data_IF_643246210785
#
_entry.id   IF_643246210785
#
_cell.length_a   1.000
_cell.length_b   1.000
_cell.length_c   1.000
_cell.angle_alpha   90.00
_cell.angle_beta   90.00
_cell.angle_gamma   90.00
#
_symmetry.space_group_name_H-M   'P 1'
#
loop_
_entity.id
_entity.type
_entity.pdbx_description
1 polymer ?
#
# COMPACT_ATOMS: atom_id res chain seq x y z
N UNK A 1 -23.58 -5.00 -12.97
CA UNK A 1 -22.91 -5.43 -12.06
C UNK A 1 -21.50 -4.83 -11.21
N UNK A 2 -22.10 -4.88 -10.29
CA UNK A 2 -21.02 -3.73 -9.50
C UNK A 2 -19.54 -4.77 -9.88
N UNK A 3 -18.61 -4.34 -9.95
CA UNK A 3 -17.18 -5.21 -10.34
C UNK A 3 -16.76 -5.48 -8.88
N UNK A 4 -17.04 -7.09 -8.56
CA UNK A 4 -17.34 -7.80 -7.11
C UNK A 4 -15.97 -7.96 -6.93
N UNK A 5 -15.85 -7.55 -5.70
CA UNK A 5 -14.87 -7.60 -4.65
C UNK A 5 -14.79 -8.94 -4.09
N UNK A 6 -15.65 -10.18 -4.92
CA UNK A 6 -15.67 -11.02 -4.74
C UNK A 6 -17.16 -11.56 -3.66
N UNK A 7 -17.58 -12.39 -3.13
CA UNK A 7 -17.96 -12.67 -2.59
C UNK A 7 -18.21 -12.50 -0.60
N UNK A 8 -18.84 -12.71 0.17
CA UNK A 8 -18.78 -12.71 1.49
C UNK A 8 -17.23 -13.81 2.20
N UNK A 9 -16.28 -12.53 2.14
CA UNK A 9 -14.62 -13.19 2.58
C UNK A 9 -14.87 -13.38 3.99
N UNK A 10 -14.11 -13.77 4.91
CA UNK A 10 -13.37 -13.55 5.73
C UNK A 10 -12.20 -12.72 6.10
N UNK A 11 -11.68 -12.44 4.83
CA UNK A 11 -10.40 -11.58 4.41
C UNK A 11 -10.51 -10.03 5.00
N UNK A 12 -9.19 -9.64 5.72
CA UNK A 12 -9.38 -8.66 6.42
C UNK A 12 -9.11 -7.57 5.58
N UNK A 13 -8.62 -7.47 4.14
CA UNK A 13 -8.22 -6.81 3.27
C UNK A 13 -8.45 -6.98 2.01
N UNK A 14 -9.46 -6.38 0.82
CA UNK A 14 -9.43 -6.45 -0.24
C UNK A 14 -9.10 -5.88 -0.74
N UNK A 15 -8.70 -5.04 -2.20
CA UNK A 15 -8.30 -4.39 -2.96
C UNK A 15 -9.67 -4.78 -4.47
N UNK A 16 -10.53 -3.68 -4.61
CA UNK A 16 -11.91 -3.83 -5.56
C UNK A 16 -11.71 -2.75 -6.33
N UNK A 17 -12.00 -3.07 -7.91
CA UNK A 17 -11.32 -2.07 -8.74
C UNK A 17 -10.88 -2.87 -10.35
N UNK A 18 -10.81 -1.77 -11.08
CA UNK A 18 -11.39 -0.55 -10.84
C UNK A 18 -12.84 -0.27 -11.39
N UNK A 19 -13.16 0.74 -10.22
CA UNK A 19 -15.01 1.07 -9.68
C UNK A 19 -15.28 1.97 -10.86
N UNK A 20 -16.24 2.28 -11.77
CA UNK A 20 -16.67 3.05 -12.87
C UNK A 20 -17.37 3.99 -12.42
N UNK A 21 -16.91 5.65 -12.34
CA UNK A 21 -17.59 6.58 -11.93
C UNK A 21 -19.52 6.16 -11.72
N UNK A 22 -19.87 5.74 -12.97
CA UNK A 22 -21.11 5.42 -13.28
C UNK A 22 -22.24 4.83 -12.47
N UNK A 23 -21.16 3.79 -11.82
CA UNK A 23 -21.96 2.92 -10.65
C UNK A 23 -21.47 3.87 -9.31
N UNK A 24 -21.76 4.63 -9.50
CA UNK A 24 -21.79 5.26 -8.05
C UNK A 24 -23.37 6.00 -8.01
N UNK A 25 -23.46 6.04 -6.04
CA UNK A 25 -22.50 5.59 -5.07
C UNK A 25 -22.54 3.90 -4.80
N UNK A 26 -21.38 3.73 -4.74
CA UNK A 26 -20.86 2.27 -4.32
C UNK A 26 -21.24 2.14 -2.83
N UNK A 27 -21.83 0.39 -2.30
CA UNK A 27 -21.82 0.05 -1.26
C UNK A 27 -21.05 -0.41 -0.42
N UNK A 28 -20.56 -0.92 0.84
CA UNK A 28 -20.12 -1.95 1.55
C UNK A 28 -20.97 -2.49 2.22
N UNK A 29 -21.06 -3.85 2.12
CA UNK A 29 -21.97 -4.89 2.67
C UNK A 29 -21.11 -5.88 3.71
N UNK A 30 -21.54 -5.57 5.37
CA UNK A 30 -21.02 -6.58 6.14
C UNK A 30 -21.78 -7.28 6.77
N UNK A 31 -21.52 -8.48 7.13
CA UNK A 31 -22.67 -9.88 7.77
C UNK A 31 -21.09 -10.25 8.75
N UNK A 32 -22.04 -10.83 9.82
CA UNK A 32 -21.81 -11.89 10.44
C UNK A 32 -21.72 -13.27 9.24
N UNK A 33 -20.57 -14.32 8.99
CA UNK A 33 -20.92 -15.03 7.90
C UNK A 33 -21.58 -16.35 8.43
N UNK A 34 -21.86 -16.59 9.78
CA UNK A 34 -22.86 -17.63 10.23
C UNK A 34 -24.69 -17.10 10.09
N UNK A 35 -24.19 -15.47 10.38
CA UNK A 35 -25.59 -15.28 10.25
C UNK A 35 -26.14 -14.81 11.84
N UNK A 36 -25.57 -15.86 12.62
CA UNK A 36 -26.18 -15.83 14.11
C UNK A 36 -25.56 -15.09 15.07
N UNK A 37 -24.47 -14.34 14.97
CA UNK A 37 -23.83 -13.43 15.94
C UNK A 37 -23.79 -12.08 15.62
N UNK A 38 -23.94 -10.95 16.94
CA UNK A 38 -24.09 -9.88 16.53
C UNK A 38 -22.28 -9.43 17.26
N UNK A 39 -21.67 -8.34 16.61
CA UNK A 39 -20.43 -7.81 17.34
C UNK A 39 -20.10 -6.80 16.89
N UNK A 40 -19.27 -6.02 16.85
CA UNK A 40 -18.40 -4.60 16.53
C UNK A 40 -17.65 -5.17 15.60
N UNK A 41 -17.45 -3.69 14.51
CA UNK A 41 -16.21 -4.06 13.42
C UNK A 41 -15.73 -2.44 13.06
N UNK A 42 -14.29 -2.85 12.78
CA UNK A 42 -14.01 -1.23 12.22
C UNK A 42 -14.13 -1.35 10.34
N UNK A 43 -14.57 -0.68 9.64
CA UNK A 43 -14.12 -0.61 8.12
C UNK A 43 -13.16 0.48 7.43
N UNK A 44 -12.02 0.24 7.50
CA UNK A 44 -11.39 1.32 6.60
C UNK A 44 -11.38 1.27 4.99
N UNK A 45 -11.31 2.36 4.65
CA UNK A 45 -11.73 2.07 3.32
C UNK A 45 -10.20 3.17 2.43
N UNK A 46 -9.61 2.73 1.79
CA UNK A 46 -8.39 3.97 0.83
C UNK A 46 -8.58 3.54 -0.39
N UNK A 47 -8.12 5.06 -1.05
CA UNK A 47 -8.15 4.68 -2.55
C UNK A 47 -6.82 4.80 -3.11
N UNK A 48 -6.61 3.55 -4.11
CA UNK A 48 -5.52 3.17 -4.20
C UNK A 48 -4.81 4.19 -5.74
N UNK A 49 -5.81 4.76 -6.42
CA UNK A 49 -5.25 5.22 -7.60
C UNK A 49 -5.72 6.84 -7.68
N UNK A 50 -5.73 7.42 -6.83
CA UNK A 50 -5.76 9.16 -6.46
C UNK A 50 -4.78 10.01 -6.03
N UNK A 51 -4.53 10.78 -6.44
CA UNK A 51 -3.69 11.84 -6.67
C UNK A 51 -4.47 12.61 -5.17
N UNK A 52 -5.24 11.95 -4.94
CA UNK A 52 -5.71 12.73 -3.65
C UNK A 52 -6.40 11.87 -2.54
N UNK A 53 -5.22 10.88 -1.99
CA UNK A 53 -4.86 10.29 -0.43
C UNK A 53 -4.87 10.94 0.86
N UNK A 54 -5.62 10.56 1.81
CA UNK A 54 -5.74 11.66 2.66
C UNK A 54 -4.48 11.26 3.50
N UNK A 55 -3.55 10.64 3.05
CA UNK A 55 -2.37 9.75 3.88
C UNK A 55 -0.83 9.69 2.27
N UNK A 56 -1.18 10.20 1.08
CA UNK A 56 -0.28 10.03 0.10
C UNK A 56 0.29 11.20 0.24
N UNK A 57 1.81 10.62 0.83
CA UNK A 57 3.18 11.57 1.60
C UNK A 57 4.08 10.95 0.48
N UNK A 58 4.42 12.30 -0.39
CA UNK A 58 5.39 12.23 -1.78
C UNK A 58 6.77 12.31 -0.49
N UNK A 59 7.49 11.03 -1.55
CA UNK A 59 9.04 10.97 -1.26
C UNK A 59 10.08 11.10 -1.91
N UNK A 60 11.07 11.52 -1.27
CA UNK A 60 12.26 12.11 -2.06
C UNK A 60 13.39 11.10 -1.52
N UNK A 61 14.40 11.24 -2.72
CA UNK A 61 15.81 10.36 -3.64
C UNK A 61 16.34 10.54 -2.32
N UNK A 62 16.92 9.74 -1.84
CA UNK A 62 17.59 9.26 -0.65
C UNK A 62 17.31 10.08 1.14
N UNK A 63 15.95 10.68 0.97
CA UNK A 63 15.71 11.26 2.00
C UNK A 63 15.39 9.98 2.63
N UNK A 64 14.81 9.45 4.29
CA UNK A 64 14.33 8.88 5.23
C UNK A 64 13.18 9.28 5.31
N UNK A 65 11.74 8.33 5.25
CA UNK A 65 10.48 9.66 5.00
C UNK A 65 9.81 8.31 6.69
N UNK A 66 9.27 9.16 7.89
CA UNK A 66 8.73 8.04 8.60
C UNK A 66 7.49 7.79 8.42
N UNK A 67 6.80 6.58 8.57
CA UNK A 67 5.10 6.21 8.35
C UNK A 67 4.83 5.34 9.58
N UNK A 68 3.59 5.18 9.74
CA UNK A 68 2.88 4.72 11.01
C UNK A 68 1.67 4.02 10.76
N UNK A 69 1.42 3.14 10.61
CA UNK A 69 0.29 2.39 10.38
C UNK A 69 -0.26 1.94 11.80
N UNK A 70 -1.55 3.11 11.61
CA UNK A 70 -2.04 4.09 13.09
C UNK A 70 -3.10 2.98 13.42
N UNK A 71 -3.81 1.98 12.02
CA UNK A 71 -5.44 1.11 12.59
C UNK A 71 -4.69 -0.52 12.25
N UNK A 72 -5.69 -1.40 12.63
CA UNK A 72 -5.52 -2.79 12.27
C UNK A 72 -5.62 -2.87 10.61
N UNK A 73 -5.49 -3.43 9.92
CA UNK A 73 -5.72 -3.60 8.51
C UNK A 73 -5.49 -2.02 7.37
N UNK A 74 -4.67 -1.40 8.09
CA UNK A 74 -4.47 0.20 7.68
C UNK A 74 -3.42 -0.07 6.52
N UNK A 75 -3.16 0.54 5.42
CA UNK A 75 -1.80 0.88 5.04
C UNK A 75 -1.43 1.60 4.11
N UNK A 76 -0.33 2.50 4.21
CA UNK A 76 0.10 3.69 3.80
C UNK A 76 0.58 3.47 1.99
N UNK A 77 0.55 4.60 1.59
CA UNK A 77 0.75 4.83 0.12
C UNK A 77 1.68 5.66 -0.15
N UNK A 78 3.09 5.58 -0.19
CA UNK A 78 4.14 6.81 -0.22
C UNK A 78 4.42 6.95 -1.83
N UNK A 79 4.19 8.29 -2.11
CA UNK A 79 4.59 8.49 -3.79
C UNK A 79 6.09 8.43 -4.24
N UNK A 80 6.33 8.37 -5.10
CA UNK A 80 7.10 8.27 -5.94
C UNK A 80 7.65 8.68 -7.90
N UNK A 81 7.78 9.57 -8.19
CA UNK A 81 8.03 9.80 -9.76
C UNK A 81 9.45 9.37 -9.91
N UNK A 82 9.47 8.72 -10.80
CA UNK A 82 10.92 8.14 -11.39
C UNK A 82 10.55 8.89 -12.69
N UNK A 83 12.73 8.61 -13.45
CA UNK A 83 12.79 9.24 -15.30
C UNK A 83 12.51 7.59 -15.91
N UNK A 84 12.56 7.91 -17.18
CA UNK A 84 12.67 6.61 -17.78
C UNK A 84 13.55 5.39 -17.59
N UNK A 85 13.58 4.72 -17.32
CA UNK A 85 14.25 3.52 -17.32
C UNK A 85 15.04 3.05 -15.75
N UNK A 86 14.94 4.51 -14.79
CA UNK A 86 15.56 4.28 -13.68
C UNK A 86 15.12 2.95 -12.94
N UNK A 87 15.99 2.35 -12.42
CA UNK A 87 16.13 1.65 -11.18
C UNK A 87 15.78 2.19 -9.94
N UNK A 88 14.84 2.05 -9.18
CA UNK A 88 15.22 2.66 -7.59
C UNK A 88 15.25 1.39 -6.78
N UNK A 89 15.92 1.81 -5.34
CA UNK A 89 16.21 0.57 -4.16
C UNK A 89 15.34 1.42 -3.13
N UNK A 90 13.94 0.42 -2.74
CA UNK A 90 13.39 0.75 -1.70
C UNK A 90 13.79 0.02 -0.63
N UNK A 91 13.88 0.34 0.54
CA UNK A 91 14.00 0.49 2.02
C UNK A 91 12.60 0.89 2.87
N UNK A 92 12.25 -0.62 3.78
CA UNK A 92 11.00 -0.68 4.49
C UNK A 92 12.17 -0.80 5.89
N UNK A 93 11.87 -0.22 7.12
CA UNK A 93 12.57 -1.04 8.17
C UNK A 93 11.05 -0.64 9.53
N UNK A 94 11.21 -1.52 10.13
CA UNK A 94 10.73 -1.34 11.20
C UNK A 94 11.26 -0.29 12.60
N UNK A 95 10.96 0.64 12.62
CA UNK A 95 11.25 1.77 13.62
C UNK A 95 11.14 1.58 14.89
N UNK A 96 9.85 1.41 15.27
CA UNK A 96 9.36 1.41 17.00
C UNK A 96 8.81 0.29 16.91
N UNK A 97 8.85 -1.01 17.95
CA UNK A 97 7.85 -2.01 18.17
C UNK A 97 6.77 -1.28 19.04
N UNK A 98 5.55 -1.23 18.44
CA UNK A 98 4.76 -0.69 19.16
C UNK A 98 3.60 -1.78 20.30
N UNK A 99 4.53 -2.40 20.82
CA UNK A 99 4.51 -3.60 22.00
C UNK A 99 3.61 -4.79 21.11
N UNK A 100 3.59 -4.95 19.80
CA UNK A 100 3.44 -6.28 19.16
C UNK A 100 4.16 -6.56 18.51
N UNK A 101 3.80 -7.44 17.26
CA UNK A 101 4.67 -8.33 16.22
C UNK A 101 3.98 -7.66 15.18
N UNK A 102 4.34 -6.08 14.80
CA UNK A 102 4.80 -5.54 13.77
C UNK A 102 5.79 -5.80 13.02
N UNK A 103 5.29 -5.69 11.99
CA UNK A 103 6.31 -6.43 10.27
C UNK A 103 5.84 -5.14 9.56
N UNK A 104 6.32 -4.94 9.29
CA UNK A 104 6.26 -3.76 7.76
C UNK A 104 6.33 -4.71 6.43
N UNK A 105 5.17 -4.78 6.04
CA UNK A 105 5.57 -6.07 4.92
C UNK A 105 4.98 -4.66 3.09
N UNK A 106 5.82 -4.63 2.35
CA UNK A 106 5.53 -3.56 1.19
C UNK A 106 5.70 -4.08 0.13
N UNK A 107 5.06 -3.36 -1.34
CA UNK A 107 5.08 -3.56 -2.29
C UNK A 107 4.98 -2.12 -3.11
N UNK A 108 5.40 -2.73 -4.33
CA UNK A 108 5.60 -1.18 -5.13
C UNK A 108 3.86 -1.86 -6.37
N UNK A 109 3.25 -0.38 -6.29
CA UNK A 109 1.99 -0.20 -7.56
C UNK A 109 2.63 0.34 -8.40
N UNK A 110 2.16 0.79 -9.72
CA UNK A 110 1.95 1.79 -10.52
C UNK A 110 0.73 3.02 -10.71
N UNK A 111 1.10 4.03 -11.43
CA UNK A 111 -0.09 5.31 -11.47
C UNK A 111 -1.29 4.60 -11.43
N UNK A 112 -1.70 3.47 -12.05
CA UNK A 112 -2.94 2.36 -12.20
C UNK A 112 -3.57 2.06 -11.05
N UNK A 113 -2.36 2.06 -10.16
CA UNK A 113 -2.43 0.64 -8.61
C UNK A 113 -2.57 -0.71 -9.16
N UNK A 114 -1.23 -0.84 -10.40
CA UNK A 114 -1.07 -2.29 -10.56
C UNK A 114 0.10 -2.53 -10.20
N UNK A 115 0.45 -4.05 -10.16
CA UNK A 115 1.52 -4.21 -9.23
C UNK A 115 2.80 -3.80 -9.90
N UNK A 116 3.77 -3.42 -9.73
CA UNK A 116 5.16 -3.50 -10.53
C UNK A 116 5.68 -4.68 -10.96
N UNK A 117 6.38 -4.34 -12.09
CA UNK A 117 7.12 -5.68 -12.04
C UNK A 117 8.02 -5.74 -11.51
N UNK A 118 8.92 -7.13 -10.84
CA UNK A 118 9.46 -7.45 -9.85
C UNK A 118 9.60 -7.21 -8.30
N UNK A 119 8.63 -5.88 -8.35
CA UNK A 119 8.61 -5.52 -6.70
C UNK A 119 6.43 -5.59 -6.53
N UNK A 120 5.82 -6.08 -7.38
CA UNK A 120 4.06 -5.91 -7.06
C UNK A 120 3.87 -6.63 -5.97
N UNK A 121 4.41 -7.82 -5.39
CA UNK A 121 4.07 -8.71 -4.72
C UNK A 121 4.77 -8.27 -3.31
N UNK A 122 3.82 -8.16 -2.24
CA UNK A 122 4.15 -7.99 -0.76
C UNK A 122 5.45 -8.62 -0.44
N UNK A 123 5.93 -8.09 0.04
CA UNK A 123 7.60 -8.93 0.68
C UNK A 123 7.92 -8.09 2.27
N UNK A 124 8.30 -8.96 3.25
CA UNK A 124 9.13 -8.55 4.40
C UNK A 124 10.65 -8.39 4.16
N UNK A 125 11.13 -8.30 2.74
CA UNK A 125 12.41 -7.53 2.59
C UNK A 125 12.94 -6.53 2.73
N UNK A 126 13.79 -6.59 3.65
CA UNK A 126 14.10 -4.98 4.40
C UNK A 126 14.51 -3.55 3.40
N UNK A 127 15.08 -4.16 2.06
CA UNK A 127 15.60 -3.35 1.23
C UNK A 127 15.44 -4.35 -0.18
N UNK A 128 15.26 -3.56 -1.50
CA UNK A 128 14.95 -4.55 -2.98
C UNK A 128 15.31 -3.53 -3.91
N UNK A 129 15.89 -3.97 -5.30
CA UNK A 129 16.32 -3.14 -6.62
C UNK A 129 14.72 -3.83 -7.09
N UNK A 130 14.30 -2.09 -7.81
CA UNK A 130 12.83 -2.18 -8.42
C UNK A 130 13.07 -1.50 -9.88
N UNK A 131 12.56 -2.53 -10.93
CA UNK A 131 13.03 -1.23 -12.22
C UNK A 131 13.70 -2.75 -13.32
N UNK A 132 14.19 -2.10 -14.28
CA UNK A 132 13.97 -0.71 -15.00
C UNK A 132 12.91 -0.18 -14.65
N UNK A 133 12.08 0.90 -14.77
CA UNK A 133 10.40 1.52 -14.34
C UNK A 133 10.49 3.03 -15.07
N UNK A 134 8.84 2.31 -16.01
CA UNK A 134 8.82 3.39 -16.76
C UNK A 134 8.42 4.41 -16.38
N UNK A 135 8.23 5.78 -16.48
CA UNK A 135 8.13 7.32 -16.27
C UNK A 135 6.84 7.13 -16.75
N UNK A 136 6.04 6.70 -18.41
CA UNK A 136 4.68 6.37 -18.58
C UNK A 136 3.91 5.99 -17.27
N UNK A 137 4.18 5.50 -16.03
CA UNK A 137 3.87 5.07 -15.25
C UNK A 137 3.46 5.35 -13.86
N UNK A 138 4.02 6.67 -14.04
CA UNK A 138 3.92 7.33 -12.48
C UNK A 138 2.88 8.17 -12.01
N UNK A 139 3.02 8.58 -10.74
CA UNK A 139 3.28 8.13 -9.89
C UNK A 139 3.47 6.70 -9.27
N UNK A 140 4.54 5.63 -9.18
CA UNK A 140 4.57 5.17 -8.54
C UNK A 140 4.53 5.03 -7.11
N UNK A 141 4.19 3.77 -6.42
CA UNK A 141 3.28 3.89 -5.01
C UNK A 141 4.34 3.02 -4.36
N UNK A 142 4.92 3.04 -2.86
CA UNK A 142 5.18 2.04 -1.95
C UNK A 142 3.87 2.02 -0.83
N UNK A 143 3.20 0.62 -1.37
CA UNK A 143 2.33 0.32 0.07
C UNK A 143 2.92 -0.01 1.06
N UNK A 144 2.73 0.28 1.90
CA UNK A 144 3.29 -0.31 3.59
C UNK A 144 2.03 -1.01 4.45
N UNK A 145 2.06 -1.91 4.73
CA UNK A 145 1.32 -2.66 5.91
C UNK A 145 1.67 -3.55 6.85
N UNK A 146 1.17 -4.09 7.95
CA UNK A 146 1.16 -4.52 9.07
C UNK A 146 1.30 -6.34 8.10
N UNK A 147 2.35 -6.89 8.05
CA UNK A 147 2.49 -8.64 7.64
C UNK A 147 1.29 -9.51 7.93
N UNK A 148 0.72 -9.44 9.27
CA UNK A 148 -0.15 -10.20 9.73
C UNK A 148 -1.75 -9.08 9.53
N UNK A 149 -1.90 -8.14 9.58
CA UNK A 149 -2.62 -7.40 9.50
C UNK A 149 -3.60 -7.02 10.72
N UNK A 150 -2.51 -7.13 11.72
CA UNK A 150 -3.14 -7.27 13.05
C UNK A 150 -3.04 -6.62 14.23
N UNK A 151 -2.06 -5.73 13.41
CA UNK A 151 -0.61 -4.92 14.54
C UNK A 151 -0.69 -3.54 13.88
N UNK A 152 -0.26 -2.48 14.87
CA UNK A 152 0.19 -1.18 14.69
C UNK A 152 1.35 -0.92 15.06
N UNK A 153 2.21 0.10 13.93
CA UNK A 153 3.35 0.43 14.54
C UNK A 153 4.23 1.56 13.74
N UNK A 154 5.34 1.98 14.05
CA UNK A 154 6.09 2.80 12.84
C UNK A 154 7.23 2.27 12.00
N UNK A 155 7.57 2.92 10.95
CA UNK A 155 8.62 2.58 10.23
C UNK A 155 9.58 3.11 9.48
N UNK A 156 10.51 3.71 9.12
CA UNK A 156 11.42 3.76 8.11
C UNK A 156 11.01 3.48 6.62
N UNK A 157 10.83 4.33 5.55
CA UNK A 157 11.05 4.02 4.03
C UNK A 157 12.10 4.95 3.38
N UNK A 158 12.51 4.64 2.86
CA UNK A 158 13.92 5.21 1.64
C UNK A 158 13.65 5.12 0.37
N UNK A 159 13.72 5.78 -0.57
CA UNK A 159 13.85 5.56 -2.05
C UNK A 159 15.07 6.28 -2.59
N UNK A 160 16.02 5.12 -3.41
CA UNK A 160 16.80 5.65 -3.84
C UNK A 160 16.93 5.33 -5.24
N UNK A 161 17.41 5.68 -6.12
CA UNK A 161 17.68 5.80 -7.59
C UNK A 161 19.39 5.16 -7.90
N UNK A 162 19.16 3.79 -8.62
CA UNK A 162 20.33 2.86 -8.49
C UNK A 162 20.60 3.01 -10.02
N UNK A 163 22.24 3.44 -10.31
CA UNK A 163 23.31 4.00 -9.14
C UNK A 163 22.71 5.15 -9.13
N UNK A 164 23.13 5.30 -7.52
CA UNK A 164 22.90 6.62 -6.64
C UNK A 164 21.90 7.93 -7.59
N UNK A 165 21.52 8.54 -6.02
CA UNK A 165 20.90 9.83 -7.01
C UNK A 165 21.71 10.38 -7.02
N UNK A 166 21.34 11.79 -8.17
CA UNK A 166 22.21 13.10 -8.48
C UNK A 166 22.18 13.90 -7.34
N UNK A 167 23.31 14.11 -7.13
CA UNK A 167 23.78 15.80 -6.27
C UNK A 167 22.73 16.90 -6.12
#
# INVERSE_FOLDING_TARGET
PAVSCGGFSASVSVNCGPLPSAGNPYRIEVEDGGRNDVGTMSVHLQRLTSTRVCDEVGLQCGVTQVGAIEHIADSDLLSYDVSEGDTIRIGVFERSPSGGNFNPNWRLLDGAGNPATDCGTFTTVTSQDCGPLPASRNPYRVEVEDGSRNDTGTYDVTVTVVPACPP
#
